data_IF_289459017779
#
_entry.id   IF_289459017779
#
_cell.length_a   1.000
_cell.length_b   1.000
_cell.length_c   1.000
_cell.angle_alpha   90.00
_cell.angle_beta   90.00
_cell.angle_gamma   90.00
#
_symmetry.space_group_name_H-M   'P 1'
#
loop_
_entity.id
_entity.type
_entity.pdbx_description
1 polymer ?
#
# COMPACT_ATOMS: atom_id res chain seq x y z
N UNK A 1 -23.68 8.91 21.84
CA UNK A 1 -23.29 10.18 21.08
C UNK A 1 -22.62 9.42 19.83
N UNK A 2 -22.75 8.51 19.59
CA UNK A 2 -22.04 8.06 17.93
C UNK A 2 -22.86 7.36 16.96
N UNK A 3 -23.88 7.41 16.95
CA UNK A 3 -24.71 6.39 16.41
C UNK A 3 -25.02 7.14 14.44
N UNK A 4 -24.87 8.52 14.98
CA UNK A 4 -25.42 9.09 13.47
C UNK A 4 -24.49 9.09 12.59
N UNK A 5 -22.98 10.01 13.57
CA UNK A 5 -21.48 9.88 12.79
C UNK A 5 -21.11 8.27 11.86
N UNK A 6 -21.09 7.54 12.79
CA UNK A 6 -20.85 6.38 12.04
C UNK A 6 -21.60 5.31 11.33
N UNK A 7 -22.97 5.82 11.09
CA UNK A 7 -24.09 5.36 10.31
C UNK A 7 -23.75 6.31 9.07
N UNK A 8 -23.07 7.24 8.63
CA UNK A 8 -22.74 8.13 7.61
C UNK A 8 -21.58 7.83 7.21
N UNK A 9 -20.75 7.75 8.07
CA UNK A 9 -19.10 6.74 7.76
C UNK A 9 -19.42 5.61 6.75
N UNK A 10 -20.18 4.52 7.64
CA UNK A 10 -20.49 3.65 7.07
C UNK A 10 -21.47 3.48 5.56
N UNK A 11 -21.99 4.15 5.41
CA UNK A 11 -23.21 4.18 4.04
C UNK A 11 -21.57 4.78 3.04
N UNK A 12 -20.90 5.55 3.53
CA UNK A 12 -19.75 6.68 2.58
C UNK A 12 -18.93 5.65 2.42
N UNK A 13 -18.43 4.65 3.18
CA UNK A 13 -17.92 3.02 2.90
C UNK A 13 -18.61 2.39 1.52
N UNK A 14 -19.68 2.31 1.99
CA UNK A 14 -20.54 0.78 1.29
C UNK A 14 -20.66 1.85 -0.07
N UNK A 15 -21.04 3.08 -0.06
CA UNK A 15 -21.13 3.35 -1.41
C UNK A 15 -20.21 3.61 -2.45
N UNK A 16 -18.74 3.81 -2.28
CA UNK A 16 -17.31 3.73 -2.62
C UNK A 16 -17.07 2.16 -2.61
N UNK A 17 -17.19 1.14 -1.63
CA UNK A 17 -17.02 -0.29 -1.84
C UNK A 17 -17.90 -1.13 -3.35
N UNK A 18 -19.37 -0.24 -3.28
CA UNK A 18 -19.93 -0.76 -4.56
C UNK A 18 -19.66 0.05 -5.65
N UNK A 19 -19.25 1.12 -5.98
CA UNK A 19 -18.26 1.81 -7.24
C UNK A 19 -17.47 1.09 -7.68
N UNK A 20 -16.58 1.00 -6.46
CA UNK A 20 -14.94 0.04 -6.83
C UNK A 20 -15.12 -1.70 -7.34
N UNK A 21 -16.40 -2.24 -6.85
CA UNK A 21 -16.93 -3.38 -6.81
C UNK A 21 -17.02 -3.50 -8.20
N UNK A 22 -17.97 -2.23 -8.74
CA UNK A 22 -18.79 -2.56 -9.64
C UNK A 22 -17.68 -2.56 -10.76
N UNK A 23 -16.56 -1.24 -10.98
CA UNK A 23 -15.63 -1.10 -12.11
C UNK A 23 -14.83 -2.34 -11.90
N UNK A 24 -14.27 -3.29 -10.79
CA UNK A 24 -13.69 -3.88 -10.71
C UNK A 24 -14.41 -5.30 -11.76
N UNK A 25 -15.28 -6.00 -11.21
CA UNK A 25 -16.27 -6.22 -12.05
C UNK A 25 -16.65 -6.32 -13.35
N UNK A 26 -16.64 -5.22 -13.72
CA UNK A 26 -16.60 -4.18 -15.79
C UNK A 26 -15.47 -5.08 -15.95
N UNK A 27 -14.15 -4.68 -15.44
CA UNK A 27 -12.67 -4.99 -16.14
C UNK A 27 -12.78 -6.47 -15.95
N UNK A 28 -12.83 -7.12 -14.48
CA UNK A 28 -12.71 -8.70 -14.87
C UNK A 28 -13.50 -9.01 -16.32
N UNK A 29 -15.04 -8.45 -16.18
CA UNK A 29 -15.81 -9.28 -17.41
C UNK A 29 -14.52 -9.08 -19.01
N UNK A 30 -14.50 -7.83 -18.98
CA UNK A 30 -13.52 -7.37 -19.83
C UNK A 30 -12.45 -8.32 -20.35
N UNK A 31 -11.79 -8.23 -19.15
CA UNK A 31 -10.54 -9.65 -19.14
C UNK A 31 -11.00 -10.72 -19.59
N UNK A 32 -12.08 -11.66 -18.94
CA UNK A 32 -12.56 -12.58 -19.47
C UNK A 32 -13.19 -13.12 -20.54
N UNK A 33 -13.87 -11.91 -21.14
CA UNK A 33 -14.28 -11.88 -22.61
C UNK A 33 -13.41 -11.71 -23.68
N UNK A 34 -12.30 -11.32 -23.67
CA UNK A 34 -10.45 -11.08 -24.42
C UNK A 34 -10.20 -12.18 -24.42
N UNK A 35 -9.96 -12.94 -23.13
CA UNK A 35 -9.54 -14.06 -23.15
C UNK A 35 -10.23 -15.33 -23.89
N UNK A 36 -11.69 -15.39 -23.44
CA UNK A 36 -12.22 -15.90 -24.40
C UNK A 36 -12.36 -16.31 -25.53
N UNK A 37 -12.15 -14.98 -26.65
CA UNK A 37 -12.20 -14.44 -27.77
C UNK A 37 -10.61 -15.27 -28.14
N UNK A 38 -9.85 -15.45 -27.71
CA UNK A 38 -8.67 -15.40 -28.02
C UNK A 38 -8.30 -16.81 -28.01
N UNK A 39 -9.19 -17.80 -27.33
CA UNK A 39 -9.34 -19.29 -26.87
C UNK A 39 -7.94 -19.82 -25.58
N UNK A 40 -7.70 -18.68 -25.03
CA UNK A 40 -6.49 -18.88 -23.99
C UNK A 40 -7.06 -19.16 -22.26
N UNK A 41 -8.16 -18.83 -22.30
CA UNK A 41 -8.85 -18.44 -21.34
C UNK A 41 -8.46 -20.02 -20.50
N UNK A 42 -8.47 -21.02 -20.63
CA UNK A 42 -7.79 -22.17 -19.76
C UNK A 42 -6.18 -22.41 -19.59
N UNK A 43 -5.34 -21.20 -20.07
CA UNK A 43 -4.07 -21.73 -20.14
C UNK A 43 -4.10 -21.04 -18.84
N UNK A 44 -2.71 -22.02 -17.70
CA UNK A 44 -2.17 -21.38 -16.67
C UNK A 44 -1.57 -20.19 -16.41
N UNK A 45 -1.48 -19.81 -17.35
CA UNK A 45 -0.79 -18.08 -16.75
C UNK A 45 -2.03 -17.00 -16.96
N UNK A 46 -2.87 -17.29 -17.60
CA UNK A 46 -4.31 -16.50 -17.61
C UNK A 46 -4.79 -16.93 -16.39
N UNK A 47 -5.25 -18.10 -15.73
CA UNK A 47 -5.87 -18.07 -14.80
C UNK A 47 -4.90 -18.09 -13.20
N UNK A 48 -3.99 -18.08 -13.71
CA UNK A 48 -2.84 -17.63 -12.57
C UNK A 48 -2.95 -15.60 -12.33
N UNK A 49 -2.64 -15.35 -13.76
CA UNK A 49 -3.00 -13.84 -13.77
C UNK A 49 -4.27 -13.79 -12.70
N UNK A 50 -5.51 -14.10 -13.66
CA UNK A 50 -6.62 -13.74 -13.07
C UNK A 50 -6.67 -13.68 -11.50
N UNK A 51 -6.60 -15.07 -10.95
CA UNK A 51 -6.89 -15.70 -9.72
C UNK A 51 -5.75 -14.07 -8.56
N UNK A 52 -4.64 -13.27 -9.02
CA UNK A 52 -3.64 -13.12 -8.31
C UNK A 52 -4.48 -11.62 -8.19
N UNK A 53 -4.86 -11.28 -9.75
CA UNK A 53 -5.11 -9.72 -9.75
C UNK A 53 -6.38 -9.57 -8.83
N UNK A 54 -7.48 -10.56 -8.64
CA UNK A 54 -8.81 -10.44 -7.69
C UNK A 54 -8.61 -10.63 -6.55
N UNK A 55 -7.25 -11.66 -6.11
CA UNK A 55 -7.25 -11.41 -4.72
C UNK A 55 -6.16 -10.26 -4.62
N UNK A 56 -5.42 -9.44 -5.28
CA UNK A 56 -4.92 -8.34 -4.20
C UNK A 56 -6.10 -6.95 -4.73
N UNK A 57 -6.77 -7.20 -5.67
CA UNK A 57 -8.39 -6.14 -5.43
C UNK A 57 -9.21 -6.27 -4.43
N UNK A 58 -9.54 -7.75 -3.93
CA UNK A 58 -10.14 -8.08 -2.80
C UNK A 58 -9.74 -7.63 -1.38
N UNK A 59 -7.95 -7.78 -1.14
CA UNK A 59 -7.68 -7.05 -0.19
C UNK A 59 -7.29 -6.01 0.00
N UNK A 60 -7.26 -4.84 -1.09
CA UNK A 60 -7.09 -3.81 -1.15
C UNK A 60 -8.42 -3.39 -0.70
N UNK A 61 -9.60 -3.80 -0.92
CA UNK A 61 -11.04 -3.47 -0.56
C UNK A 61 -11.36 -4.01 0.82
N UNK A 62 -11.17 -4.98 1.13
CA UNK A 62 -11.25 -5.32 2.63
C UNK A 62 -10.14 -4.15 3.39
N UNK A 63 -9.15 -3.84 3.09
CA UNK A 63 -8.19 -3.10 3.67
C UNK A 63 -9.20 -1.36 3.83
N UNK A 64 -9.33 -1.17 2.43
CA UNK A 64 -10.00 0.44 2.55
C UNK A 64 -10.96 0.27 3.59
N UNK A 65 -12.22 -0.44 3.47
CA UNK A 65 -13.05 -0.86 4.34
C UNK A 65 -12.60 -0.76 5.76
N UNK A 66 -11.66 -1.63 6.48
CA UNK A 66 -11.35 -1.39 7.64
C UNK A 66 -11.05 -0.38 8.08
N UNK A 67 -10.15 0.21 7.10
CA UNK A 67 -9.58 1.53 7.79
C UNK A 67 -10.65 2.44 7.80
N UNK A 68 -11.47 2.65 6.75
CA UNK A 68 -12.58 3.74 6.82
C UNK A 68 -13.92 3.37 8.10
N UNK A 69 -13.97 1.82 8.42
CA UNK A 69 -14.44 1.73 9.61
C UNK A 69 -13.83 2.40 10.78
N UNK A 70 -12.44 2.15 10.67
CA UNK A 70 -11.84 2.64 12.15
C UNK A 70 -11.82 4.47 12.13
N UNK A 71 -12.81 4.95 11.24
CA UNK A 71 -12.58 6.29 11.26
C UNK A 71 -11.21 7.24 10.54
N UNK A 72 -10.02 6.69 10.17
CA UNK A 72 -9.03 6.66 10.04
C UNK A 72 -9.61 7.61 8.79
N UNK A 73 -8.61 8.62 8.56
CA UNK A 73 -8.20 9.75 7.39
C UNK A 73 -8.30 9.14 6.35
N UNK A 74 -8.32 10.12 5.29
CA UNK A 74 -7.92 9.65 3.96
C UNK A 74 -6.70 9.22 3.19
N UNK A 75 -5.78 9.34 3.99
CA UNK A 75 -4.30 9.48 3.72
C UNK A 75 -4.28 7.91 4.15
N UNK A 76 -4.72 6.89 5.21
CA UNK A 76 -4.50 6.02 5.56
C UNK A 76 -4.89 4.66 4.66
N UNK A 77 -5.86 5.41 3.89
CA UNK A 77 -6.23 4.63 2.60
C UNK A 77 -6.37 4.64 1.31
N UNK A 78 -5.76 6.06 0.86
CA UNK A 78 -5.16 6.48 -0.45
C UNK A 78 -3.97 5.42 -1.08
N UNK A 79 -3.55 5.00 0.02
CA UNK A 79 -2.53 3.77 -0.74
C UNK A 79 -2.94 2.53 -1.59
N UNK A 80 -3.84 1.57 -0.35
CA UNK A 80 -4.91 0.87 -0.92
C UNK A 80 -5.74 1.36 -2.20
N UNK A 81 -5.94 2.41 -2.29
CA UNK A 81 -6.83 3.10 -3.40
C UNK A 81 -6.05 2.77 -4.58
N UNK A 82 -4.77 3.47 -4.35
CA UNK A 82 -3.44 3.37 -5.85
C UNK A 82 -3.46 2.58 -5.77
N UNK A 83 -2.97 1.34 -4.82
CA UNK A 83 -2.97 0.07 -5.39
C UNK A 83 -3.66 -0.89 -6.29
N UNK A 84 -5.16 -0.45 -5.60
CA UNK A 84 -6.39 -0.85 -6.74
C UNK A 84 -6.72 -0.64 -7.83
N UNK A 85 -6.66 1.36 -8.38
CA UNK A 85 -6.53 1.53 -9.42
C UNK A 85 -5.19 0.92 -10.56
N UNK A 86 -4.30 1.20 -9.55
CA UNK A 86 -3.03 0.69 -10.46
C UNK A 86 -3.13 -0.94 -11.19
N UNK A 87 -3.86 -2.19 -10.48
CA UNK A 87 -3.86 -3.17 -10.82
C UNK A 87 -5.31 -3.55 -11.59
N UNK A 88 -6.19 -2.71 -11.17
CA UNK A 88 -7.26 -2.35 -12.48
C UNK A 88 -6.80 -1.73 -13.81
N UNK A 89 -6.01 -0.79 -13.34
CA UNK A 89 -5.03 -0.78 -15.29
C UNK A 89 -4.61 -1.50 -15.72
N UNK A 90 -3.59 -2.47 -15.03
CA UNK A 90 -2.85 -3.32 -15.62
C UNK A 90 -4.10 -4.25 -15.73
N UNK A 91 -4.89 -4.92 -15.31
CA UNK A 91 -5.78 -6.11 -15.75
C UNK A 91 -6.71 -5.50 -16.98
N UNK A 92 -7.11 -3.93 -17.30
CA UNK A 92 -7.66 -3.51 -18.23
C UNK A 92 -6.34 -3.36 -19.53
N UNK A 93 -5.03 -3.34 -19.26
CA UNK A 93 -4.26 -3.27 -20.30
C UNK A 93 -3.89 -4.55 -20.88
N UNK A 94 -4.09 -5.44 -19.99
CA UNK A 94 -3.33 -6.69 -20.25
C UNK A 94 -4.26 -7.21 -21.52
N UNK A 95 -5.66 -7.12 -21.49
CA UNK A 95 -6.25 -7.18 -22.52
C UNK A 95 -5.67 -7.41 -23.84
N UNK A 96 -5.02 -6.03 -24.01
CA UNK A 96 -4.70 -5.21 -25.42
C UNK A 96 -3.64 -5.88 -25.25
N UNK A 97 -2.38 -5.42 -24.43
CA UNK A 97 -0.44 -6.24 -24.63
C UNK A 97 -0.37 -6.94 -23.51
N UNK A 98 0.11 -8.06 -23.90
CA UNK A 98 0.15 -9.10 -22.99
C UNK A 98 1.85 -8.66 -21.95
N UNK A 99 2.42 -7.75 -22.42
CA UNK A 99 3.71 -7.46 -21.77
C UNK A 99 3.57 -6.67 -20.71
N UNK A 100 1.80 -5.97 -20.36
CA UNK A 100 1.84 -4.56 -19.57
C UNK A 100 1.95 -5.89 -17.91
N UNK A 101 1.84 -6.97 -18.17
CA UNK A 101 1.60 -8.08 -16.92
C UNK A 101 3.50 -7.90 -16.22
N UNK A 102 4.63 -7.90 -17.47
CA UNK A 102 6.09 -7.69 -16.56
C UNK A 102 6.17 -6.21 -16.03
N UNK A 103 5.14 -5.33 -16.22
CA UNK A 103 5.67 -3.98 -15.33
C UNK A 103 4.90 -4.62 -14.31
N UNK A 104 4.20 -6.11 -13.94
CA UNK A 104 3.36 -6.29 -12.35
C UNK A 104 4.78 -6.79 -11.81
N UNK A 105 5.74 -6.97 -12.43
CA UNK A 105 7.23 -7.91 -11.56
C UNK A 105 7.57 -6.69 -10.81
N UNK A 106 7.63 -5.67 -11.13
CA UNK A 106 8.48 -4.36 -10.65
C UNK A 106 8.32 -4.26 -8.99
N UNK A 107 6.93 -4.81 -8.66
CA UNK A 107 5.83 -4.68 -7.50
C UNK A 107 6.36 -5.71 -6.56
N UNK A 108 6.39 -6.90 -6.87
CA UNK A 108 7.20 -7.79 -6.02
C UNK A 108 8.72 -7.69 -5.79
N UNK A 109 8.99 -7.14 -6.89
CA UNK A 109 10.71 -6.99 -7.21
C UNK A 109 11.16 -6.00 -6.25
N UNK A 110 10.47 -4.22 -5.97
CA UNK A 110 10.43 -3.82 -4.88
C UNK A 110 10.36 -4.29 -4.23
N UNK A 111 8.97 -5.05 -3.41
CA UNK A 111 8.77 -5.35 -2.04
C UNK A 111 10.18 -6.64 -1.84
N UNK A 112 10.94 -7.55 -2.79
CA UNK A 112 11.97 -8.19 -2.17
C UNK A 112 12.94 -7.55 -2.09
N UNK A 113 13.53 -5.89 -2.93
CA UNK A 113 14.31 -4.92 -2.69
C UNK A 113 14.42 -4.75 -1.35
N UNK A 114 13.19 -3.68 -0.64
CA UNK A 114 12.93 -3.66 0.75
C UNK A 114 12.58 -4.46 1.80
N UNK A 115 12.25 -5.59 1.61
CA UNK A 115 12.18 -7.11 2.78
C UNK A 115 12.89 -7.66 2.39
N UNK A 116 13.54 -8.08 1.35
CA UNK A 116 14.66 -8.95 0.85
C UNK A 116 15.77 -8.93 2.26
N UNK A 117 16.24 -7.50 2.34
CA UNK A 117 17.17 -7.04 3.67
C UNK A 117 16.34 -7.74 5.00
N UNK A 118 15.68 -7.84 4.76
CA UNK A 118 14.47 -8.42 6.13
C UNK A 118 14.75 -9.90 6.28
N UNK A 119 14.81 -10.74 5.18
CA UNK A 119 14.65 -12.28 4.91
C UNK A 119 16.33 -12.26 5.17
N UNK A 120 17.02 -11.52 4.50
CA UNK A 120 18.80 -11.79 4.28
C UNK A 120 18.87 -11.30 5.78
N UNK A 121 18.76 -10.44 6.66
CA UNK A 121 19.32 -9.99 8.06
C UNK A 121 18.81 -10.96 9.31
N UNK A 122 18.00 -11.62 9.37
CA UNK A 122 17.92 -12.75 10.01
C UNK A 122 19.53 -13.77 9.84
N UNK A 123 19.88 -13.62 8.90
CA UNK A 123 21.10 -14.45 8.32
C UNK A 123 22.84 -13.49 9.39
N UNK A 124 22.55 -12.28 9.09
CA UNK A 124 23.48 -11.02 9.55
C UNK A 124 23.06 -10.22 10.59
N UNK A 125 22.83 -10.64 11.52
CA UNK A 125 23.14 -9.85 12.79
C UNK A 125 24.44 -8.47 11.92
N UNK A 126 24.22 -7.20 11.90
CA UNK A 126 25.13 -5.98 11.95
C UNK A 126 24.57 -5.27 10.85
N UNK A 127 24.31 -3.62 11.91
CA UNK A 127 24.09 -2.42 11.51
C UNK A 127 23.29 -1.70 10.55
N UNK A 128 22.25 -1.57 11.14
CA UNK A 128 20.89 -0.42 10.73
C UNK A 128 21.61 0.77 9.98
N UNK A 129 21.49 0.86 8.52
CA UNK A 129 21.79 2.15 8.12
C UNK A 129 20.38 2.78 8.28
N UNK A 130 20.36 4.27 9.06
CA UNK A 130 18.95 4.79 9.67
C UNK A 130 19.47 5.79 8.21
N UNK A 131 17.62 6.25 7.72
CA UNK A 131 17.21 7.04 6.98
C UNK A 131 17.74 8.47 7.22
N UNK A 132 18.18 8.85 5.94
CA UNK A 132 19.37 10.45 5.95
C UNK A 132 18.73 11.55 6.31
N UNK A 133 17.22 11.76 6.73
CA UNK A 133 16.57 12.16 6.99
C UNK A 133 16.23 12.92 8.42
N UNK A 134 17.51 12.03 9.52
CA UNK A 134 17.09 12.60 10.95
C UNK A 134 18.15 12.98 11.34
N UNK A 135 19.57 12.84 10.71
CA UNK A 135 20.66 13.50 11.08
C UNK A 135 20.71 14.67 12.25
N UNK A 136 19.81 15.00 13.34
CA UNK A 136 20.68 16.17 14.61
C UNK A 136 22.28 15.31 14.36
N UNK A 137 23.36 16.05 14.35
CA UNK A 137 24.90 16.35 14.08
C UNK A 137 24.99 15.73 15.70
N UNK A 138 25.71 15.20 15.58
CA UNK A 138 26.41 14.29 16.92
C UNK A 138 27.12 15.42 17.67
N UNK A 139 27.45 16.32 16.73
CA UNK A 139 28.26 17.47 17.81
C UNK A 139 27.05 18.35 18.39
N UNK A 140 25.59 18.42 18.59
CA UNK A 140 24.36 18.93 19.45
C UNK A 140 24.21 17.54 20.49
N UNK A 141 23.72 16.27 20.22
CA UNK A 141 24.07 15.45 21.25
C UNK A 141 25.11 15.16 22.38
N UNK A 142 26.15 15.64 22.17
CA UNK A 142 27.80 15.86 23.06
C UNK A 142 27.44 16.76 23.89
N UNK A 143 26.85 17.87 23.40
CA UNK A 143 26.67 19.13 24.53
C UNK A 143 25.33 19.13 25.24
N UNK A 144 24.26 18.58 24.63
CA UNK A 144 22.99 18.09 25.71
C UNK A 144 23.67 17.54 26.74
N UNK A 145 24.55 16.13 26.39
CA UNK A 145 24.89 15.05 27.98
C UNK A 145 25.76 15.91 28.67
N UNK A 146 26.72 16.93 28.45
CA UNK A 146 27.49 17.52 29.50
C UNK A 146 26.89 18.64 30.19
N UNK A 147 25.61 19.03 29.56
CA UNK A 147 24.95 20.25 30.03
C UNK A 147 24.01 19.27 31.27
N UNK A 148 23.60 18.20 30.99
CA UNK A 148 22.67 17.26 31.66
C UNK A 148 23.33 16.71 33.22
N UNK A 149 25.06 16.66 33.05
CA UNK A 149 25.64 16.27 34.13
C UNK A 149 26.08 17.34 35.36
N UNK A 150 26.07 18.30 34.71
CA UNK A 150 26.40 19.44 35.36
C UNK A 150 25.24 20.17 35.84
N UNK A 151 24.07 19.77 36.86
CA UNK A 151 22.97 20.26 37.15
C UNK A 151 22.75 21.84 37.24
N UNK A 152 22.38 21.99 35.76
CA UNK A 152 22.12 23.22 35.47
C UNK A 152 20.80 23.80 34.65
N UNK A 153 19.82 24.18 35.00
CA UNK A 153 18.43 24.65 34.02
C UNK A 153 18.88 25.33 33.17
N UNK A 154 18.67 25.55 31.68
CA UNK A 154 18.97 26.89 31.40
C UNK A 154 17.67 27.93 31.11
N UNK A 155 17.46 29.15 32.15
CA UNK A 155 16.67 29.74 32.04
C UNK A 155 16.32 30.96 30.54
N UNK A 156 15.59 30.26 30.03
CA UNK A 156 14.74 30.93 28.40
C UNK A 156 14.77 32.28 28.73
N UNK A 157 16.03 33.10 27.90
CA UNK A 157 15.79 35.02 27.98
C UNK A 157 14.76 34.58 26.83
N UNK A 158 13.34 35.91 27.03
CA UNK A 158 12.31 36.20 26.49
C UNK A 158 13.16 37.12 25.70
N UNK A 159 13.41 37.35 24.12
CA UNK A 159 13.15 38.41 23.37
C UNK A 159 12.73 37.89 22.08
#
# INVERSE_FOLDING_TARGET
MGSKSEKKIQKQAQELTRYYTTVFLIISAIFLVSHFFTGDLFTFKVILQFIFLTLVNLFCCKQIIKQINNGLSSEYYSTYLDIFVLNSFVEFTTCFYSFFWYFYLIIPGYLVYKFGGYCFNKTKNLEYEEDPKNQLSKTQQKKQKKMEKQGQQPIYKKM
#
